data_IF_945614330502
#
_entry.id   IF_945614330502
#
_cell.length_a   1.000
_cell.length_b   1.000
_cell.length_c   1.000
_cell.angle_alpha   90.00
_cell.angle_beta   90.00
_cell.angle_gamma   90.00
#
_symmetry.space_group_name_H-M   'P 1'
#
loop_
_entity.id
_entity.type
_entity.pdbx_description
1 polymer ?
#
# COMPACT_ATOMS: atom_id res chain seq x y z
N UNK A 1 11.32 33.40 33.45
CA UNK A 1 10.07 33.19 32.49
C UNK A 1 10.79 31.28 31.93
N UNK A 2 9.97 30.47 32.25
CA UNK A 2 10.28 29.18 31.97
C UNK A 2 9.77 29.05 30.60
N UNK A 3 10.76 28.53 29.60
CA UNK A 3 10.96 28.47 28.11
C UNK A 3 9.97 26.56 28.22
N UNK A 4 8.78 27.49 27.14
CA UNK A 4 7.48 26.36 26.42
C UNK A 4 8.56 25.46 25.41
N UNK A 5 9.24 24.23 26.17
CA UNK A 5 9.58 23.49 25.41
C UNK A 5 8.60 23.13 24.65
N UNK A 6 8.26 23.61 23.12
CA UNK A 6 7.45 22.94 21.94
C UNK A 6 8.06 21.22 22.40
N UNK A 7 7.32 20.18 22.48
CA UNK A 7 7.78 18.76 22.33
C UNK A 7 7.20 18.93 20.55
N UNK A 8 7.77 19.46 19.26
CA UNK A 8 7.66 18.70 18.42
C UNK A 8 7.48 17.54 18.46
N UNK A 9 6.38 16.88 17.81
CA UNK A 9 6.86 15.16 17.77
C UNK A 9 7.58 14.89 16.71
N UNK A 10 8.52 14.38 16.82
CA UNK A 10 9.80 14.20 15.44
C UNK A 10 8.84 13.01 14.72
N UNK A 11 9.15 13.60 13.28
CA UNK A 11 8.25 13.02 12.30
C UNK A 11 9.57 11.83 12.21
N UNK A 12 7.93 10.72 12.06
CA UNK A 12 8.36 9.45 11.34
C UNK A 12 9.52 8.76 10.76
N UNK A 13 10.38 8.02 10.18
CA UNK A 13 11.38 7.14 10.08
C UNK A 13 11.21 8.25 8.24
N UNK A 14 12.30 8.47 7.73
CA UNK A 14 11.92 9.07 6.33
C UNK A 14 12.01 7.95 5.34
N UNK A 15 12.64 6.73 5.71
CA UNK A 15 12.42 5.13 5.11
C UNK A 15 11.99 4.11 6.03
N UNK A 16 11.36 3.31 5.33
CA UNK A 16 11.12 1.86 5.64
C UNK A 16 10.32 1.24 5.40
N UNK A 17 10.58 0.02 5.59
CA UNK A 17 9.97 -1.81 4.40
C UNK A 17 9.54 -2.15 5.29
N UNK A 18 8.22 -2.57 4.87
CA UNK A 18 7.30 -3.58 5.84
C UNK A 18 6.45 -4.84 4.53
N UNK A 19 5.54 -5.25 5.25
CA UNK A 19 4.68 -6.33 4.99
C UNK A 19 3.24 -5.54 5.41
N UNK A 20 2.18 -5.92 4.47
CA UNK A 20 0.87 -5.99 4.66
C UNK A 20 0.41 -7.26 4.25
N UNK A 21 -1.14 -7.92 4.94
CA UNK A 21 -1.81 -8.41 4.58
C UNK A 21 -3.03 -8.05 4.06
N UNK A 22 -3.45 -8.55 2.61
CA UNK A 22 -4.60 -8.14 2.17
C UNK A 22 -5.70 -9.74 2.68
N UNK A 23 -6.94 -8.94 3.33
CA UNK A 23 -7.55 -9.86 3.79
C UNK A 23 -9.11 -10.37 3.68
N UNK A 24 -9.25 -9.16 2.70
CA UNK A 24 -10.83 -9.23 2.37
C UNK A 24 -10.96 -8.43 0.85
N UNK A 25 -12.32 -8.83 -0.14
CA UNK A 25 -12.48 -8.02 -0.91
C UNK A 25 -13.41 -6.85 -0.41
N UNK A 26 -13.22 -5.52 -0.81
CA UNK A 26 -13.91 -4.71 -0.78
C UNK A 26 -14.70 -4.37 -2.19
N UNK A 27 -14.64 -4.74 -3.34
CA UNK A 27 -15.20 -5.15 -4.15
C UNK A 27 -15.08 -6.07 -4.83
N UNK A 28 -15.78 -6.55 -5.93
CA UNK A 28 -15.83 -7.99 -6.95
C UNK A 28 -16.45 -9.25 -5.47
N UNK A 29 -16.11 -10.60 -6.17
CA UNK A 29 -15.84 -12.05 -5.61
C UNK A 29 -14.60 -11.96 -4.52
N UNK A 30 -14.86 -12.39 -3.23
CA UNK A 30 -13.82 -12.18 -2.08
C UNK A 30 -12.79 -13.89 -3.37
N UNK A 31 -11.77 -13.34 -3.54
CA UNK A 31 -10.75 -14.53 -4.12
C UNK A 31 -10.44 -15.75 -3.17
N UNK A 32 -10.61 -16.77 -3.64
CA UNK A 32 -10.22 -17.93 -2.79
C UNK A 32 -8.87 -17.93 -2.35
N UNK A 33 -7.42 -17.31 -3.24
CA UNK A 33 -6.67 -17.15 -2.66
C UNK A 33 -6.14 -16.18 -1.64
N UNK A 34 -7.18 -15.22 -0.77
CA UNK A 34 -6.91 -14.45 -0.11
C UNK A 34 -6.87 -15.46 1.53
N UNK A 35 -5.61 -15.10 2.84
CA UNK A 35 -4.75 -14.10 2.67
C UNK A 35 -3.80 -13.65 1.53
N UNK A 36 -3.60 -12.36 1.15
CA UNK A 36 -2.23 -12.28 -0.04
C UNK A 36 -1.40 -11.06 0.95
N UNK A 37 -0.33 -11.70 0.68
CA UNK A 37 0.72 -10.96 1.39
C UNK A 37 1.60 -9.80 0.31
N UNK A 38 1.67 -8.28 0.51
CA UNK A 38 2.23 -7.31 -0.25
C UNK A 38 3.66 -7.21 0.63
N UNK A 39 4.72 -6.51 -0.13
CA UNK A 39 5.76 -5.73 0.36
C UNK A 39 5.85 -4.48 0.01
N UNK A 40 5.62 -3.70 0.67
CA UNK A 40 6.05 -2.06 0.42
C UNK A 40 7.52 -1.64 1.26
N UNK A 41 7.99 -0.80 0.22
CA UNK A 41 9.29 0.35 0.82
C UNK A 41 8.79 1.33 0.51
N UNK A 42 8.97 2.56 1.09
CA UNK A 42 8.82 4.35 0.96
C UNK A 42 9.91 5.02 1.74
N UNK A 43 10.46 5.87 0.63
CA UNK A 43 11.26 7.11 0.95
C UNK A 43 10.31 8.45 0.85
N UNK A 44 10.35 9.33 2.28
CA UNK A 44 9.88 10.33 2.28
C UNK A 44 10.91 11.63 3.02
N UNK A 45 10.82 12.22 2.39
CA UNK A 45 11.80 13.88 2.71
C UNK A 45 10.55 14.69 3.08
N UNK A 46 10.30 15.10 4.78
CA UNK A 46 9.35 15.43 5.52
C UNK A 46 9.45 16.94 5.32
N UNK A 47 11.15 17.39 4.97
CA UNK A 47 11.08 19.20 4.71
C UNK A 47 10.54 19.59 3.46
N UNK A 48 10.80 18.70 2.55
CA UNK A 48 10.18 19.10 0.96
C UNK A 48 8.53 18.70 0.84
N UNK A 49 8.35 17.76 2.06
CA UNK A 49 6.92 17.31 1.19
C UNK A 49 6.68 16.77 0.37
N UNK A 50 8.12 15.50 0.05
CA UNK A 50 7.74 14.59 -1.44
C UNK A 50 8.52 13.38 -1.58
N UNK A 51 8.15 12.37 -1.89
CA UNK A 51 9.02 11.42 -2.01
C UNK A 51 7.91 10.05 -2.52
N UNK A 52 8.62 8.65 -2.55
CA UNK A 52 7.81 7.40 -3.67
C UNK A 52 7.61 6.83 -2.55
N UNK A 53 7.38 5.75 -2.66
CA UNK A 53 6.45 4.30 -2.61
C UNK A 53 7.22 3.27 -3.54
N UNK A 54 7.66 1.30 -3.24
CA UNK A 54 7.76 1.00 -4.42
C UNK A 54 7.00 -0.51 -3.94
N UNK A 55 6.49 -0.93 -4.36
CA UNK A 55 5.93 -2.55 -4.23
C UNK A 55 7.20 -3.56 -4.67
N UNK A 56 7.76 -4.10 -3.27
CA UNK A 56 8.55 -4.80 -3.59
C UNK A 56 8.41 -6.29 -3.72
N UNK A 57 6.55 -6.87 -3.58
CA UNK A 57 6.47 -8.18 -3.71
C UNK A 57 5.13 -7.74 -3.76
N UNK A 58 4.39 -8.92 -3.95
CA UNK A 58 2.92 -9.18 -3.79
C UNK A 58 2.43 -11.08 -4.12
N UNK A 59 2.06 -11.75 -3.06
CA UNK A 59 1.70 -13.08 -3.25
C UNK A 59 3.24 -13.73 -3.31
N UNK A 60 3.18 -14.72 -3.99
CA UNK A 60 4.67 -15.62 -4.48
C UNK A 60 6.15 -14.60 -5.47
N UNK A 61 5.50 -13.35 -5.84
CA UNK A 61 6.23 -12.54 -7.10
C UNK A 61 7.13 -11.87 -5.57
N UNK A 62 8.44 -12.10 -5.60
CA UNK A 62 9.09 -11.22 -4.64
C UNK A 62 9.97 -10.07 -5.35
N UNK A 63 10.31 -10.02 -6.41
CA UNK A 63 10.94 -9.31 -7.35
C UNK A 63 10.30 -8.38 -8.05
N UNK A 64 9.17 -7.78 -7.54
CA UNK A 64 8.59 -6.45 -8.21
C UNK A 64 9.33 -5.26 -7.57
N UNK A 65 9.36 -4.66 -8.67
CA UNK A 65 10.23 -2.77 -8.10
C UNK A 65 9.09 -2.04 -8.71
N UNK A 66 8.20 -1.67 -8.74
CA UNK A 66 6.90 -0.84 -9.33
C UNK A 66 6.68 0.72 -8.13
N UNK A 67 7.53 1.43 -8.59
CA UNK A 67 7.56 2.90 -8.10
C UNK A 67 5.76 3.25 -8.07
N UNK A 68 5.65 3.79 -7.03
CA UNK A 68 4.33 4.38 -6.39
C UNK A 68 4.50 5.71 -6.37
N UNK A 69 4.06 6.89 -6.79
CA UNK A 69 3.57 8.26 -6.29
C UNK A 69 2.58 8.77 -5.52
N UNK A 70 3.30 10.16 -5.08
CA UNK A 70 2.38 10.57 -3.80
C UNK A 70 1.21 10.83 -4.55
N UNK A 71 0.09 10.81 -3.53
CA UNK A 71 -1.19 11.48 -4.02
C UNK A 71 -2.06 13.07 -3.58
N UNK A 72 -0.80 13.16 -2.66
CA UNK A 72 -0.89 15.02 -2.10
C UNK A 72 -2.24 14.97 -0.59
N UNK A 73 -2.71 13.45 -0.62
CA UNK A 73 -3.78 13.83 0.84
C UNK A 73 -3.29 14.47 1.78
N UNK A 74 -3.75 14.99 2.42
CA UNK A 74 -3.72 16.17 3.62
C UNK A 74 -3.67 14.74 4.53
N UNK A 75 -2.84 14.97 5.38
CA UNK A 75 -2.30 14.03 6.71
C UNK A 75 -2.12 12.60 6.84
N UNK A 76 -1.95 12.40 5.43
CA UNK A 76 -1.44 10.89 5.01
C UNK A 76 -0.95 10.74 4.10
N UNK A 77 0.39 9.70 4.19
CA UNK A 77 0.84 9.15 3.11
C UNK A 77 0.79 8.39 2.63
N UNK A 78 -0.26 8.86 1.09
CA UNK A 78 -0.98 7.93 -0.05
C UNK A 78 -0.24 7.50 -0.69
N UNK A 79 -0.03 6.82 -1.19
CA UNK A 79 0.39 6.48 -2.88
C UNK A 79 -0.23 5.77 -3.78
N UNK A 80 -0.03 5.82 -5.09
CA UNK A 80 -0.66 5.64 -5.92
C UNK A 80 0.22 4.40 -6.97
N UNK A 81 0.75 3.41 -7.73
CA UNK A 81 1.17 2.29 -8.70
C UNK A 81 0.24 2.91 -9.97
N UNK A 82 0.97 3.55 -10.72
CA UNK A 82 0.06 4.16 -12.00
C UNK A 82 0.35 3.17 -13.28
N UNK A 83 1.48 2.20 -13.27
CA UNK A 83 1.50 1.17 -14.33
C UNK A 83 0.85 0.01 -13.60
N UNK A 84 -0.31 -1.03 -14.61
CA UNK A 84 -0.04 -2.34 -14.43
C UNK A 84 0.43 -3.48 -14.56
N UNK A 85 0.83 -4.01 -13.30
CA UNK A 85 1.93 -5.00 -13.61
C UNK A 85 1.11 -6.60 -13.08
N UNK A 86 2.08 -7.09 -13.55
CA UNK A 86 1.42 -9.17 -13.60
C UNK A 86 1.73 -9.74 -11.71
N UNK A 87 0.87 -9.83 -11.58
CA UNK A 87 0.82 -10.70 -10.05
C UNK A 87 0.91 -12.39 -9.81
N UNK A 88 1.71 -12.80 -9.54
CA UNK A 88 1.71 -14.62 -9.78
C UNK A 88 1.35 -14.75 -8.60
N UNK A 89 -0.22 -15.44 -8.36
CA UNK A 89 -0.42 -15.73 -6.74
C UNK A 89 -0.18 -17.20 -6.72
N UNK A 90 -0.18 -18.20 -5.79
CA UNK A 90 -0.49 -19.60 -5.56
C UNK A 90 -1.89 -19.91 -4.93
N UNK A 91 -2.71 -20.32 -6.28
CA UNK A 91 -4.56 -20.49 -5.97
C UNK A 91 -4.09 -22.49 -5.24
N UNK A 92 -5.42 -22.92 -5.37
CA UNK A 92 -5.32 -24.40 -4.81
C UNK A 92 -5.05 -25.15 -5.85
N UNK A 93 -4.89 -24.64 -6.82
CA UNK A 93 -4.98 -25.83 -8.29
C UNK A 93 -3.67 -25.52 -8.95
N UNK A 94 -2.61 -24.59 -8.75
CA UNK A 94 -1.09 -23.97 -9.08
C UNK A 94 -0.98 -22.53 -8.93
N UNK A 95 -0.39 -22.15 -10.10
CA UNK A 95 -0.06 -20.53 -9.89
C UNK A 95 -0.96 -20.21 -10.89
N UNK A 96 -1.72 -19.19 -10.34
CA UNK A 96 -3.00 -17.88 -11.13
C UNK A 96 -1.63 -16.93 -11.54
N UNK A 97 -1.77 -16.71 -12.71
CA UNK A 97 -1.09 -14.80 -13.17
C UNK A 97 -2.49 -14.12 -13.38
N UNK A 98 -2.18 -12.92 -12.20
CA UNK A 98 -3.28 -11.98 -12.50
C UNK A 98 -2.74 -10.87 -13.04
N UNK A 99 -3.33 -9.72 -13.24
CA UNK A 99 -2.86 -8.11 -13.41
C UNK A 99 -3.26 -7.61 -12.11
N UNK A 100 -1.94 -6.84 -11.42
CA UNK A 100 -2.58 -5.32 -10.78
C UNK A 100 -2.76 -4.06 -11.61
N UNK A 101 -3.81 -3.82 -11.12
CA UNK A 101 -4.43 -2.78 -12.46
C UNK A 101 -3.60 -1.35 -11.46
N UNK A 102 -4.08 -1.58 -10.39
CA UNK A 102 -3.42 -0.15 -9.55
C UNK A 102 -3.29 -0.90 -7.95
N UNK A 103 -2.10 -0.34 -7.35
CA UNK A 103 -2.13 -0.36 -6.12
C UNK A 103 -2.16 1.27 -5.15
N UNK A 104 -2.79 0.78 -4.06
CA UNK A 104 -2.71 2.26 -3.13
C UNK A 104 -2.25 1.42 -2.37
N UNK A 105 -1.41 2.44 -1.07
CA UNK A 105 -0.87 2.36 -0.09
C UNK A 105 -1.27 3.57 0.83
N UNK A 106 -1.88 3.78 2.05
CA UNK A 106 -1.91 4.65 2.95
C UNK A 106 -1.05 4.18 4.02
N UNK A 107 -1.08 5.54 4.76
CA UNK A 107 -0.72 5.68 6.62
C UNK A 107 -0.57 6.96 6.77
N UNK A 108 -0.66 6.75 8.25
CA UNK A 108 -0.56 8.03 9.42
C UNK A 108 0.76 8.65 8.93
N UNK A 109 0.54 10.47 7.98
CA UNK A 109 2.12 11.22 8.02
C UNK A 109 2.40 11.38 9.31
N UNK A 110 1.73 11.24 10.26
CA UNK A 110 2.75 12.12 11.50
C UNK A 110 3.19 10.63 12.34
N UNK A 111 2.61 9.40 12.12
CA UNK A 111 3.38 8.51 13.29
C UNK A 111 4.46 7.29 12.28
N UNK A 112 3.88 7.28 10.98
CA UNK A 112 3.99 6.31 9.71
C UNK A 112 3.14 5.27 10.32
N UNK A 113 2.23 5.16 11.24
CA UNK A 113 0.96 3.92 11.72
C UNK A 113 0.18 4.08 10.67
N UNK A 114 -1.19 3.49 10.93
CA UNK A 114 -2.25 2.44 10.06
C UNK A 114 -1.93 2.38 8.88
N UNK A 115 -1.02 1.68 9.03
CA UNK A 115 -0.74 1.15 7.12
C UNK A 115 -1.71 0.62 6.79
N UNK A 116 -2.34 0.90 5.42
CA UNK A 116 -3.23 -0.08 5.30
C UNK A 116 -2.76 0.12 3.29
N UNK A 117 -3.52 -1.07 2.49
CA UNK A 117 -3.24 -1.07 1.31
C UNK A 117 -4.26 -1.69 0.39
N UNK A 118 -4.96 -1.09 -0.80
CA UNK A 118 -5.65 -2.00 -1.16
C UNK A 118 -5.35 -1.84 -3.08
N UNK A 119 -5.01 -3.32 -3.71
CA UNK A 119 -4.81 -3.72 -4.98
C UNK A 119 -5.97 -3.64 -5.89
N UNK A 120 -6.58 -3.27 -7.07
CA UNK A 120 -7.46 -3.61 -8.01
C UNK A 120 -6.72 -4.85 -8.83
N UNK A 121 -7.17 -5.86 -8.15
CA UNK A 121 -6.88 -7.43 -9.17
C UNK A 121 -7.84 -8.13 -10.14
N UNK A 122 -7.42 -8.74 -11.34
CA UNK A 122 -8.18 -9.39 -12.22
C UNK A 122 -8.14 -9.54 -13.62
N UNK A 123 -8.58 -9.92 -14.40
CA UNK A 123 -8.55 -10.00 -15.96
C UNK A 123 -8.64 -8.70 -16.66
N UNK A 124 -9.83 -7.91 -16.05
CA UNK A 124 -10.39 -6.75 -15.84
C UNK A 124 -10.05 -5.17 -14.76
N UNK A 125 -9.69 -5.64 -13.75
CA UNK A 125 -9.56 -4.90 -12.48
C UNK A 125 -10.91 -5.10 -11.95
N UNK A 126 -11.47 -5.75 -11.69
CA UNK A 126 -12.95 -6.38 -11.59
C UNK A 126 -13.28 -6.63 -9.96
N UNK A 127 -12.01 -6.78 -8.97
CA UNK A 127 -11.53 -7.03 -7.79
C UNK A 127 -10.80 -6.31 -7.00
N UNK A 128 -11.40 -5.72 -6.06
CA UNK A 128 -10.28 -4.69 -5.23
C UNK A 128 -10.40 -5.67 -4.00
N UNK A 129 -8.94 -6.34 -3.60
CA UNK A 129 -8.56 -6.73 -2.37
C UNK A 129 -7.98 -5.34 -1.29
N UNK A 130 -8.17 -5.64 0.19
CA UNK A 130 -7.44 -4.48 0.46
C UNK A 130 -7.13 -5.69 2.22
N UNK A 131 -6.62 -4.73 3.15
CA UNK A 131 -6.12 -4.81 4.60
C UNK A 131 -7.03 -4.84 5.42
N UNK A 132 -7.20 -5.50 6.27
CA UNK A 132 -8.80 -5.65 7.24
C UNK A 132 -8.67 -4.28 7.68
N UNK A 133 -8.10 -3.45 7.91
CA UNK A 133 -8.34 -1.99 8.40
C UNK A 133 -8.46 -0.95 7.65
N UNK A 134 -8.95 -1.31 6.02
CA UNK A 134 -9.00 -0.08 4.59
C UNK A 134 -10.36 0.28 5.08
N UNK A 135 -10.89 1.36 5.07
CA UNK A 135 -12.27 1.85 5.52
C UNK A 135 -13.01 2.07 4.33
N UNK A 136 -14.27 1.90 4.30
CA UNK A 136 -15.54 2.17 3.30
C UNK A 136 -15.54 3.71 2.74
N UNK A 137 -14.46 4.46 3.71
CA UNK A 137 -14.45 6.16 3.17
C UNK A 137 -13.47 6.57 2.10
N UNK A 138 -11.93 5.47 2.45
CA UNK A 138 -11.24 5.75 1.81
C UNK A 138 -11.38 5.70 -0.07
N UNK A 139 -9.96 6.16 -0.61
CA UNK A 139 -10.66 6.73 -1.99
C UNK A 139 -9.54 5.91 -2.38
N UNK A 140 -10.45 5.08 -3.81
CA UNK A 140 -9.62 4.15 -4.41
C UNK A 140 -9.16 4.73 -6.27
#
# INVERSE_FOLDING_TARGET
MPALLSNAIPNPPSTDTFNLTLTKAVEGATPAFLPLNIQFSYDWDFSRNMGSATVLGIGSNNTLKYTMFPMGVSGVLAFMARDQFPVTIQASEGKEELFAYRVLMNMNKVTAEDRKAAVMLGEEGNIVIATENWGSTEVL
#
